data_IF_957096095292
#
_entry.id   IF_957096095292
#
_cell.length_a   1.000
_cell.length_b   1.000
_cell.length_c   1.000
_cell.angle_alpha   90.00
_cell.angle_beta   90.00
_cell.angle_gamma   90.00
#
_symmetry.space_group_name_H-M   'P 1'
#
loop_
_entity.id
_entity.type
_entity.pdbx_description
1 polymer ?
#
# COMPACT_ATOMS: atom_id res chain seq x y z
N UNK A 1 19.90 -35.52 -21.94
CA UNK A 1 18.21 -35.76 -22.23
C UNK A 1 17.38 -34.30 -22.40
N UNK A 2 17.12 -34.35 -23.61
CA UNK A 2 16.30 -32.65 -23.25
C UNK A 2 15.33 -32.72 -22.49
N UNK A 3 14.96 -31.78 -21.49
CA UNK A 3 13.52 -31.41 -21.16
C UNK A 3 12.29 -30.70 -21.64
N UNK A 4 12.24 -32.07 -22.90
CA UNK A 4 10.08 -31.66 -23.29
C UNK A 4 9.47 -30.60 -22.12
N UNK A 5 9.75 -29.15 -22.78
CA UNK A 5 8.62 -27.70 -22.47
C UNK A 5 7.00 -28.34 -22.42
N UNK A 6 7.12 -28.79 -20.90
CA UNK A 6 4.99 -28.80 -20.62
C UNK A 6 4.85 -26.76 -21.01
N UNK A 7 4.02 -26.92 -21.55
CA UNK A 7 3.53 -25.37 -21.22
C UNK A 7 3.31 -24.96 -20.27
N UNK A 8 4.55 -24.29 -19.88
CA UNK A 8 4.46 -23.31 -18.66
C UNK A 8 3.78 -23.03 -18.15
N UNK A 9 2.96 -23.21 -17.09
CA UNK A 9 2.25 -22.50 -16.22
C UNK A 9 2.14 -21.56 -16.06
N UNK A 10 1.74 -19.89 -16.96
CA UNK A 10 1.96 -18.64 -16.64
C UNK A 10 0.81 -17.97 -16.17
N UNK A 11 1.45 -17.11 -15.08
CA UNK A 11 0.22 -15.92 -15.03
C UNK A 11 0.13 -14.86 -15.78
N UNK A 12 -1.32 -14.92 -15.44
CA UNK A 12 -1.95 -14.35 -16.70
C UNK A 12 -2.31 -12.54 -16.41
N UNK A 13 -3.06 -12.79 -14.91
CA UNK A 13 -3.45 -11.62 -14.19
C UNK A 13 -3.45 -11.80 -12.70
N UNK A 14 -3.26 -10.67 -11.90
CA UNK A 14 -3.12 -10.95 -10.30
C UNK A 14 -3.58 -9.14 -10.05
N UNK A 15 -4.55 -9.21 -8.65
CA UNK A 15 -4.43 -7.65 -8.46
C UNK A 15 -3.36 -6.67 -8.03
N UNK A 16 -3.21 -5.67 -7.78
CA UNK A 16 -2.19 -4.75 -7.70
C UNK A 16 -2.28 -4.92 -5.72
N UNK A 17 -1.69 -5.30 -4.96
CA UNK A 17 -1.61 -5.23 -3.99
C UNK A 17 -0.51 -4.75 -3.12
N UNK A 18 -0.72 -4.13 -2.06
CA UNK A 18 -0.31 -3.20 -0.90
C UNK A 18 -0.13 -4.35 0.65
N UNK A 19 1.05 -4.37 1.04
CA UNK A 19 1.07 -5.18 2.08
C UNK A 19 1.66 -4.29 3.58
N UNK A 20 1.16 -3.70 4.15
CA UNK A 20 1.49 -2.98 5.58
C UNK A 20 1.58 -3.42 6.92
N UNK A 21 2.51 -3.88 7.32
CA UNK A 21 2.74 -4.36 8.60
C UNK A 21 3.15 -3.49 10.00
N UNK A 22 2.90 -3.79 11.03
CA UNK A 22 3.59 -3.05 12.26
C UNK A 22 4.70 -2.61 12.60
N UNK A 23 5.32 -4.12 12.09
CA UNK A 23 7.00 -4.09 12.23
C UNK A 23 8.01 -3.19 11.67
N UNK A 24 6.62 -2.77 10.34
CA UNK A 24 7.65 -1.75 9.77
C UNK A 24 7.50 0.03 10.10
N UNK A 25 7.25 -0.22 11.99
CA UNK A 25 6.71 1.07 12.47
C UNK A 25 7.18 0.88 13.91
N UNK A 26 8.32 -0.55 14.16
CA UNK A 26 9.11 -0.67 15.05
C UNK A 26 9.88 0.56 15.78
N UNK A 27 10.49 1.15 14.99
CA UNK A 27 11.22 2.05 15.60
C UNK A 27 11.05 3.53 15.97
N UNK A 28 9.99 3.56 15.35
CA UNK A 28 9.11 4.58 15.88
C UNK A 28 7.82 4.80 16.72
N UNK A 29 7.27 3.61 17.02
CA UNK A 29 6.03 3.47 18.22
C UNK A 29 6.57 3.59 19.50
N UNK A 30 6.27 3.75 20.28
CA UNK A 30 6.62 3.48 21.77
C UNK A 30 5.69 3.20 23.00
N UNK A 31 4.70 2.57 22.01
CA UNK A 31 3.29 2.08 23.05
C UNK A 31 3.15 0.68 23.01
N UNK A 32 4.18 -0.13 22.40
CA UNK A 32 3.61 -1.68 22.18
C UNK A 32 5.03 -2.03 21.57
N UNK A 33 5.43 -3.41 21.82
CA UNK A 33 6.79 -4.06 21.48
C UNK A 33 6.06 -5.10 20.79
N UNK A 34 7.05 -5.88 19.46
CA UNK A 34 6.95 -7.42 19.54
C UNK A 34 5.59 -6.84 18.82
N UNK A 35 4.86 -8.25 18.51
CA UNK A 35 3.42 -8.55 18.30
C UNK A 35 2.44 -7.64 18.61
N UNK A 36 2.70 -7.31 19.55
CA UNK A 36 1.34 -6.11 20.39
C UNK A 36 1.00 -5.35 19.50
N UNK A 37 -0.53 -4.27 19.92
CA UNK A 37 -1.29 -3.75 18.72
C UNK A 37 -2.46 -3.04 19.87
N UNK A 38 -2.26 -1.81 19.25
CA UNK A 38 -3.05 -0.94 20.04
C UNK A 38 -4.03 0.26 19.58
N UNK A 39 -5.06 0.96 19.87
CA UNK A 39 -5.72 2.08 19.56
C UNK A 39 -5.12 3.09 19.14
N UNK A 40 -3.68 2.97 20.02
CA UNK A 40 -2.24 4.02 19.73
C UNK A 40 -1.80 3.81 18.43
N UNK A 41 -1.00 2.55 18.18
CA UNK A 41 -0.34 2.45 17.30
C UNK A 41 -0.88 1.95 15.92
N UNK A 42 -2.65 1.49 16.16
CA UNK A 42 -3.12 1.48 14.80
C UNK A 42 -3.72 2.60 14.36
N UNK A 43 -3.59 3.62 14.39
CA UNK A 43 -3.41 4.71 13.54
C UNK A 43 -2.38 5.29 12.86
N UNK A 44 -1.23 4.37 12.90
CA UNK A 44 -0.50 3.65 11.95
C UNK A 44 -0.82 3.50 10.23
N UNK A 45 -1.93 1.67 10.54
CA UNK A 45 -2.35 1.58 9.64
C UNK A 45 -3.39 2.94 9.22
N UNK A 46 -4.27 3.50 9.40
CA UNK A 46 -5.29 3.98 9.75
C UNK A 46 -4.73 5.61 9.11
N UNK A 47 -3.81 5.72 8.86
CA UNK A 47 -2.99 6.94 8.04
C UNK A 47 -2.68 6.32 6.92
N UNK A 48 -1.96 5.21 7.07
CA UNK A 48 -0.93 4.81 5.82
C UNK A 48 -2.46 4.20 5.07
N UNK A 49 -3.49 3.32 5.68
CA UNK A 49 -4.91 3.02 4.45
C UNK A 49 -5.18 4.66 3.59
N UNK A 50 -5.20 5.63 4.33
CA UNK A 50 -6.05 6.98 4.07
C UNK A 50 -5.33 7.88 2.55
N UNK A 51 -3.55 7.55 3.36
CA UNK A 51 -2.48 8.12 2.10
C UNK A 51 -2.35 7.34 1.12
N UNK A 52 -2.99 5.75 1.02
CA UNK A 52 -2.60 4.91 -0.05
C UNK A 52 -4.02 5.12 -0.98
N UNK A 53 -5.34 5.42 -0.14
CA UNK A 53 -6.75 5.57 -1.30
C UNK A 53 -6.18 6.65 -1.86
N UNK A 54 -5.76 7.78 -1.29
CA UNK A 54 -5.82 8.84 -1.59
C UNK A 54 -5.05 9.02 -3.33
N UNK A 55 -3.59 8.38 -2.89
CA UNK A 55 -2.71 8.10 -4.29
C UNK A 55 -3.23 7.13 -5.14
N UNK A 56 -3.58 5.94 -4.63
CA UNK A 56 -4.51 5.25 -5.41
C UNK A 56 -5.53 5.50 -6.32
N UNK A 57 -6.70 6.42 -5.61
CA UNK A 57 -7.63 7.13 -6.40
C UNK A 57 -7.44 8.29 -7.41
N UNK A 58 -6.32 9.41 -6.77
CA UNK A 58 -6.82 10.62 -7.05
C UNK A 58 -5.56 10.27 -8.12
N UNK A 59 -4.24 10.37 -7.93
CA UNK A 59 -2.93 9.93 -9.19
C UNK A 59 -3.18 9.18 -9.99
N UNK A 60 -3.91 7.99 -9.77
CA UNK A 60 -3.67 6.60 -10.41
C UNK A 60 -4.99 6.21 -11.39
N UNK A 61 -5.95 7.00 -10.51
CA UNK A 61 -7.59 6.78 -10.94
C UNK A 61 -8.23 5.50 -10.52
N UNK A 62 -7.63 4.56 -9.54
CA UNK A 62 -8.16 3.20 -9.44
C UNK A 62 -9.78 3.38 -8.80
N UNK A 63 -10.27 2.55 -8.64
CA UNK A 63 -11.88 2.55 -8.30
C UNK A 63 -12.35 1.56 -7.34
N UNK A 64 -11.96 -0.04 -7.71
CA UNK A 64 -12.06 -0.87 -7.28
C UNK A 64 -10.86 -1.45 -6.13
N UNK A 65 -11.18 -0.61 -4.91
CA UNK A 65 -9.84 -1.19 -4.01
C UNK A 65 -10.42 -0.92 -2.53
N UNK A 66 -9.85 -2.74 -2.17
CA UNK A 66 -10.41 -3.54 -1.42
C UNK A 66 -9.51 -2.94 0.10
N UNK A 67 -9.76 -2.91 1.32
CA UNK A 67 -8.41 -3.09 2.57
C UNK A 67 -9.17 -4.14 3.15
N UNK A 68 -8.35 -4.96 3.89
CA UNK A 68 -8.94 -6.21 4.15
C UNK A 68 -7.66 -6.52 5.47
N UNK A 69 -8.51 -6.58 6.63
CA UNK A 69 -7.52 -6.42 7.86
C UNK A 69 -6.54 -7.84 7.70
N UNK A 70 -5.08 -8.01 8.28
CA UNK A 70 -4.15 -9.37 7.96
C UNK A 70 -4.22 -10.21 8.54
N UNK A 71 -5.35 -10.14 9.73
CA UNK A 71 -5.69 -11.42 11.00
C UNK A 71 -4.68 -10.95 11.94
N UNK A 72 -3.90 -9.88 11.84
CA UNK A 72 -2.89 -9.33 13.13
C UNK A 72 -2.56 -8.05 13.52
N UNK A 73 -1.81 -7.42 12.70
CA UNK A 73 -1.28 -6.17 12.92
C UNK A 73 -0.95 -5.63 11.69
N UNK A 74 -1.51 -5.90 10.85
CA UNK A 74 -1.59 -5.25 8.91
C UNK A 74 -2.76 -5.25 8.13
N UNK A 75 -2.96 -4.38 7.27
CA UNK A 75 -3.60 -4.17 6.39
C UNK A 75 -3.12 -4.71 4.92
N UNK A 76 -3.94 -5.23 4.21
CA UNK A 76 -3.89 -5.87 2.97
C UNK A 76 -4.43 -4.88 2.14
N UNK A 77 -3.90 -4.02 0.64
CA UNK A 77 -4.84 -3.32 0.19
C UNK A 77 -4.98 -3.96 -1.43
N UNK A 78 -6.25 -4.48 -1.96
CA UNK A 78 -6.29 -5.38 -2.78
C UNK A 78 -7.08 -3.97 -4.24
N UNK A 79 -6.19 -3.71 -4.94
CA UNK A 79 -6.57 -3.08 -6.27
C UNK A 79 -7.29 -4.09 -7.25
N UNK A 80 -8.36 -3.92 -7.61
CA UNK A 80 -8.93 -5.23 -8.75
C UNK A 80 -9.33 -4.42 -9.83
N UNK A 81 -9.03 -3.52 -10.20
CA UNK A 81 -9.05 -2.81 -11.45
C UNK A 81 -8.84 -3.69 -12.47
N UNK A 82 -9.22 -3.85 -13.64
CA UNK A 82 -8.68 -4.72 -14.71
C UNK A 82 -7.59 -4.48 -15.27
N UNK A 83 -7.50 -2.95 -15.68
CA UNK A 83 -6.29 -2.17 -15.76
C UNK A 83 -4.85 -2.49 -15.18
N UNK A 84 -5.25 -2.73 -13.42
CA UNK A 84 -4.52 -3.11 -12.44
C UNK A 84 -3.95 -4.49 -12.43
N UNK A 85 -5.16 -5.45 -12.50
CA UNK A 85 -4.78 -7.08 -13.17
C UNK A 85 -3.85 -7.19 -14.28
N UNK A 86 -4.10 -6.56 -15.33
CA UNK A 86 -3.50 -6.49 -16.20
C UNK A 86 -1.97 -5.74 -16.38
N UNK A 87 -1.33 -5.03 -15.12
CA UNK A 87 -0.07 -4.54 -14.85
C UNK A 87 1.03 -5.60 -15.16
N UNK A 88 2.35 -5.75 -15.71
CA UNK A 88 3.31 -6.31 -15.84
C UNK A 88 4.64 -5.79 -14.50
N UNK A 89 5.06 -7.04 -14.06
CA UNK A 89 6.12 -6.58 -13.47
C UNK A 89 6.68 -5.18 -13.11
N UNK A 90 7.23 -4.52 -13.93
CA UNK A 90 8.04 -3.52 -14.04
C UNK A 90 7.30 -2.38 -13.77
N UNK A 91 5.51 -2.25 -14.17
CA UNK A 91 4.70 -1.45 -13.81
C UNK A 91 4.74 -1.39 -12.40
N UNK A 92 4.37 -2.38 -11.78
CA UNK A 92 3.96 -2.70 -10.46
C UNK A 92 5.10 -1.61 -10.31
N UNK A 93 6.43 -2.64 -9.99
CA UNK A 93 7.25 -1.91 -9.91
C UNK A 93 7.63 -0.34 -9.52
N UNK A 94 6.85 -0.04 -10.92
CA UNK A 94 7.49 1.58 -11.19
C UNK A 94 5.71 2.39 -9.97
N UNK A 95 5.31 1.85 -10.04
CA UNK A 95 3.51 2.24 -9.27
C UNK A 95 4.34 1.93 -7.67
N UNK A 96 5.17 0.89 -7.05
CA UNK A 96 5.58 1.20 -5.70
C UNK A 96 6.68 1.87 -5.29
N UNK A 97 7.66 2.04 -6.00
CA UNK A 97 8.40 3.47 -6.33
C UNK A 97 7.85 4.26 -6.06
N UNK A 98 6.89 5.24 -6.93
CA UNK A 98 6.08 6.11 -6.58
C UNK A 98 5.48 6.40 -5.41
N UNK A 99 4.60 5.31 -4.95
CA UNK A 99 4.63 5.20 -3.52
C UNK A 99 5.14 4.90 -2.61
N UNK A 100 6.67 4.72 -2.81
CA UNK A 100 7.12 4.39 -1.94
C UNK A 100 7.72 5.68 -1.67
N UNK A 101 8.18 6.54 -0.02
CA UNK A 101 8.77 7.91 -0.38
C UNK A 101 10.44 7.34 -0.06
N UNK A 102 11.30 7.46 -1.03
CA UNK A 102 12.52 7.81 -1.31
C UNK A 102 13.11 9.64 -1.21
N UNK A 103 13.97 9.56 -0.26
CA UNK A 103 14.04 11.06 0.37
C UNK A 103 15.35 11.13 -1.04
N UNK A 104 14.73 11.87 -2.74
CA UNK A 104 15.47 11.94 -3.76
C UNK A 104 14.84 12.87 -4.18
N UNK A 105 15.27 14.24 -3.51
CA UNK A 105 15.02 15.34 -4.60
C UNK A 105 13.77 15.72 -5.65
N UNK A 106 12.29 15.51 -5.20
CA UNK A 106 11.49 17.08 -5.54
C UNK A 106 10.55 17.19 -3.67
N UNK A 107 10.48 17.93 -3.82
CA UNK A 107 9.94 18.82 -2.30
C UNK A 107 8.33 18.87 -3.15
N UNK A 108 7.34 17.30 -2.74
CA UNK A 108 5.95 17.54 -3.42
C UNK A 108 5.94 18.91 -2.46
N UNK A 109 5.18 19.52 -3.04
CA UNK A 109 4.60 20.44 -2.16
C UNK A 109 3.19 20.34 -1.89
N UNK A 110 3.23 19.19 -1.14
CA UNK A 110 1.93 19.28 -0.13
C UNK A 110 1.71 20.01 0.40
N UNK A 111 0.71 21.55 0.17
CA UNK A 111 0.45 22.17 0.14
C UNK A 111 -0.30 21.96 1.98
N UNK A 112 0.10 22.33 2.98
CA UNK A 112 -0.29 21.96 4.61
C UNK A 112 -2.17 22.27 4.52
N UNK A 113 -2.57 22.15 3.54
CA UNK A 113 -4.25 22.12 3.77
C UNK A 113 -4.33 20.62 4.11
N UNK A 114 -3.67 19.50 3.85
CA UNK A 114 -4.04 18.44 4.12
C UNK A 114 -3.87 17.71 5.62
N UNK A 115 -3.26 18.02 6.66
CA UNK A 115 -3.13 18.20 7.55
C UNK A 115 -4.65 18.38 8.61
N UNK A 116 -4.77 19.90 8.56
CA UNK A 116 -6.19 20.59 8.67
C UNK A 116 -7.04 20.55 8.71
N UNK A 117 -8.04 19.21 7.16
CA UNK A 117 -9.49 18.68 6.98
C UNK A 117 -8.91 17.24 7.93
N UNK A 118 -8.32 17.05 7.84
CA UNK A 118 -8.70 15.45 8.33
C UNK A 118 -8.56 15.28 9.89
N UNK A 119 -8.06 16.82 11.07
CA UNK A 119 -8.57 16.56 12.30
C UNK A 119 -9.54 17.24 12.66
N UNK A 120 -10.70 17.55 11.74
CA UNK A 120 -11.81 18.79 12.17
C UNK A 120 -12.75 18.01 12.87
N UNK A 121 -13.17 16.98 12.21
CA UNK A 121 -14.54 16.15 12.29
C UNK A 121 -13.49 14.74 13.54
N UNK A 122 -13.76 15.68 14.96
CA UNK A 122 -13.71 14.38 15.88
C UNK A 122 -14.27 15.16 17.39
#
# INVERSE_FOLDING_TARGET
>A
MSHKGGSAFKPIARELIFDIDMDDYSSVRYCCEGANICPKCWKFMTNAAMVLKSILTKEFGFKHILFVYSGRRGIHIWVCDRRARSLTDYQRSNIVNYVTFTPSTTVLRYSLWWFACAWNDS
#
